data_IF_022171911143
#
_entry.id   IF_022171911143
#
_cell.length_a   1.000
_cell.length_b   1.000
_cell.length_c   1.000
_cell.angle_alpha   90.00
_cell.angle_beta   90.00
_cell.angle_gamma   90.00
#
_symmetry.space_group_name_H-M   'P 1'
#
loop_
_entity.id
_entity.type
_entity.pdbx_description
1 polymer ?
#
# COMPACT_ATOMS: atom_id res chain seq x y z
N UNK A 1 -15.85 -21.06 0.97
CA UNK A 1 -15.34 -19.60 1.52
C UNK A 1 -13.57 -19.95 1.46
N UNK A 2 -13.40 -19.68 3.17
CA UNK A 2 -11.88 -19.34 3.70
C UNK A 2 -11.45 -20.85 2.57
N UNK A 3 -11.51 -22.23 3.29
CA UNK A 3 -10.72 -23.17 2.34
C UNK A 3 -10.87 -23.30 1.02
N UNK A 4 -11.52 -22.34 0.43
CA UNK A 4 -11.74 -22.37 -1.50
C UNK A 4 -10.75 -21.47 -1.49
N UNK A 5 -10.32 -20.34 -0.36
CA UNK A 5 -9.61 -19.46 -1.00
C UNK A 5 -7.72 -19.89 -0.73
N UNK A 6 -7.82 -20.74 0.55
CA UNK A 6 -6.72 -21.66 0.95
C UNK A 6 -6.52 -22.14 -0.26
N UNK A 7 -7.39 -23.25 -1.45
CA UNK A 7 -7.09 -24.07 -1.74
C UNK A 7 -6.71 -23.59 -3.52
N UNK A 8 -7.29 -22.22 -3.84
CA UNK A 8 -6.93 -21.45 -5.17
C UNK A 8 -5.50 -20.63 -4.94
N UNK A 9 -5.29 -20.33 -3.31
CA UNK A 9 -3.67 -20.04 -2.87
C UNK A 9 -2.65 -20.83 -3.50
N UNK A 10 -3.22 -22.01 -3.40
CA UNK A 10 -2.07 -23.33 -3.36
C UNK A 10 -2.21 -23.80 -5.23
N UNK A 11 -2.59 -22.60 -5.87
CA UNK A 11 -2.56 -23.08 -7.46
C UNK A 11 -1.12 -22.64 -7.80
N UNK A 12 -0.68 -23.44 -8.69
CA UNK A 12 0.55 -23.20 -9.73
C UNK A 12 0.02 -23.19 -10.94
N UNK A 13 0.81 -21.77 -11.62
CA UNK A 13 0.30 -21.37 -12.67
C UNK A 13 1.93 -21.78 -14.45
N UNK A 14 1.40 -22.45 -14.66
CA UNK A 14 2.35 -22.24 -16.43
C UNK A 14 2.23 -21.24 -17.29
N UNK A 15 3.10 -20.89 -17.82
CA UNK A 15 4.02 -19.96 -18.06
C UNK A 15 4.16 -20.22 -19.96
N UNK A 16 3.98 -19.18 -20.56
CA UNK A 16 3.95 -20.15 -22.06
C UNK A 16 5.36 -20.57 -22.69
N UNK A 17 6.38 -20.19 -21.58
CA UNK A 17 7.96 -20.87 -21.68
C UNK A 17 7.98 -22.05 -20.81
N UNK A 18 6.94 -22.81 -20.01
CA UNK A 18 6.75 -24.20 -19.14
C UNK A 18 7.20 -23.85 -18.15
N UNK A 19 7.83 -22.59 -17.25
CA UNK A 19 7.67 -22.15 -16.04
C UNK A 19 6.29 -22.49 -15.25
N UNK A 20 6.51 -22.93 -13.88
CA UNK A 20 5.36 -23.28 -12.72
C UNK A 20 5.61 -21.81 -12.06
N UNK A 21 4.41 -21.31 -11.93
CA UNK A 21 4.93 -20.27 -10.54
C UNK A 21 3.65 -20.49 -9.81
N UNK A 22 4.13 -20.62 -8.31
CA UNK A 22 3.22 -20.57 -7.63
C UNK A 22 2.67 -18.71 -6.94
N UNK A 23 1.71 -18.65 -5.87
CA UNK A 23 1.51 -17.43 -5.78
C UNK A 23 2.40 -17.40 -4.36
N UNK A 24 3.19 -16.19 -5.00
CA UNK A 24 4.43 -15.59 -4.12
C UNK A 24 4.00 -15.19 -2.64
N UNK A 25 2.41 -14.29 -2.72
CA UNK A 25 2.23 -13.80 -1.52
C UNK A 25 1.14 -13.09 -1.54
N UNK A 26 0.40 -12.91 -0.43
CA UNK A 26 -1.14 -12.80 -0.77
C UNK A 26 -1.21 -11.90 0.49
N UNK A 27 -1.76 -10.37 0.01
CA UNK A 27 -3.17 -9.59 1.11
C UNK A 27 -4.43 -9.59 1.23
N UNK A 28 -4.94 -9.69 1.84
CA UNK A 28 -6.44 -10.28 2.63
C UNK A 28 -7.17 -8.59 3.00
N UNK A 29 -7.92 -8.05 2.54
CA UNK A 29 -8.33 -6.43 2.66
C UNK A 29 -9.28 -7.18 4.14
N UNK A 30 -9.12 -6.24 5.20
CA UNK A 30 -9.98 -6.10 6.46
C UNK A 30 -10.36 -5.12 6.68
N UNK A 31 -10.44 -4.24 5.69
CA UNK A 31 -11.25 -2.33 5.75
C UNK A 31 -12.83 -2.75 5.65
N UNK A 32 -13.26 -3.48 5.43
CA UNK A 32 -14.30 -3.71 5.00
C UNK A 32 -15.58 -5.05 6.50
N UNK A 33 -17.06 -4.93 6.20
CA UNK A 33 -17.77 -5.61 6.94
C UNK A 33 -16.92 -6.64 7.61
N UNK A 34 -16.11 -7.28 6.94
CA UNK A 34 -15.53 -8.94 7.94
C UNK A 34 -14.22 -8.82 8.04
N UNK A 35 -13.88 -7.79 8.79
CA UNK A 35 -12.41 -7.59 9.58
C UNK A 35 -12.33 -8.85 10.46
N UNK A 36 -12.97 -9.42 11.24
CA UNK A 36 -12.86 -10.47 12.76
C UNK A 36 -12.77 -11.59 12.01
N UNK A 37 -13.09 -11.76 10.81
CA UNK A 37 -13.01 -12.94 9.86
C UNK A 37 -11.64 -12.72 9.14
N UNK A 38 -11.41 -12.14 9.00
CA UNK A 38 -9.88 -11.82 7.83
C UNK A 38 -9.09 -11.92 8.84
N UNK A 39 -9.42 -11.39 10.21
CA UNK A 39 -7.78 -11.82 11.49
C UNK A 39 -8.14 -13.16 11.89
N UNK A 40 -8.90 -13.56 11.89
CA UNK A 40 -8.93 -15.22 12.16
C UNK A 40 -8.35 -16.18 10.97
N UNK A 41 -8.70 -15.74 10.06
CA UNK A 41 -7.91 -16.54 8.91
C UNK A 41 -6.10 -16.21 8.48
N UNK A 42 -6.36 -14.92 8.68
CA UNK A 42 -4.67 -14.82 8.41
C UNK A 42 -3.37 -14.86 9.77
N UNK A 43 -4.61 -15.05 10.72
CA UNK A 43 -3.02 -15.45 12.12
C UNK A 43 -2.70 -16.23 12.21
N UNK A 44 -2.24 -17.62 11.60
CA UNK A 44 -1.38 -18.37 11.33
C UNK A 44 -1.29 -18.69 10.21
N UNK A 45 -1.21 -17.78 9.02
CA UNK A 45 -1.08 -17.87 7.38
C UNK A 45 0.17 -17.12 7.14
N UNK A 46 1.03 -16.41 8.35
CA UNK A 46 2.12 -15.55 7.73
C UNK A 46 3.39 -16.70 7.33
N UNK A 47 3.73 -18.15 7.73
CA UNK A 47 4.31 -18.56 7.09
C UNK A 47 4.40 -19.15 5.26
N UNK A 48 2.86 -18.89 5.19
CA UNK A 48 2.74 -18.88 3.77
C UNK A 48 2.20 -17.60 2.87
N UNK A 49 2.99 -16.63 3.98
CA UNK A 49 2.50 -15.02 3.46
C UNK A 49 1.48 -14.81 2.74
N UNK A 50 0.58 -14.85 3.92
CA UNK A 50 -1.06 -14.85 3.62
C UNK A 50 -0.94 -13.70 4.75
N UNK A 51 -1.14 -12.46 4.39
CA UNK A 51 -1.43 -11.17 5.31
C UNK A 51 -2.64 -10.47 5.62
N UNK A 52 -3.35 -10.08 6.75
CA UNK A 52 -3.87 -8.74 6.88
C UNK A 52 -3.19 -7.83 6.45
N UNK A 53 -4.18 -6.98 5.67
CA UNK A 53 -3.89 -5.37 5.61
C UNK A 53 -5.04 -4.58 5.90
N UNK A 54 -4.43 -3.36 5.82
CA UNK A 54 -5.33 -1.98 5.76
C UNK A 54 -5.39 -0.55 5.24
N UNK A 55 -5.90 -0.23 4.41
CA UNK A 55 -5.87 0.88 3.58
C UNK A 55 -5.64 1.98 4.46
N UNK A 56 -5.10 3.02 3.92
CA UNK A 56 -4.60 4.45 4.80
C UNK A 56 -5.01 5.11 3.98
N UNK A 57 -5.70 5.98 3.66
CA UNK A 57 -6.38 6.84 3.10
C UNK A 57 -5.16 9.06 3.47
N UNK A 58 -4.17 8.25 3.43
CA UNK A 58 -3.31 9.19 3.95
C UNK A 58 -2.26 9.73 3.47
N UNK A 59 -2.37 10.79 2.69
CA UNK A 59 -0.92 11.37 1.52
C UNK A 59 0.09 11.23 2.41
N UNK A 60 1.70 10.88 1.51
CA UNK A 60 2.62 10.86 2.31
C UNK A 60 3.35 9.36 3.12
N UNK A 61 2.30 8.61 3.01
CA UNK A 61 2.40 7.31 3.63
C UNK A 61 3.16 6.19 2.35
N UNK A 62 3.56 5.52 2.42
CA UNK A 62 4.38 4.37 1.73
C UNK A 62 3.60 3.62 0.95
N UNK A 63 3.76 2.97 0.66
CA UNK A 63 2.50 1.94 0.02
C UNK A 63 2.95 0.92 0.74
N UNK A 64 3.65 0.15 1.17
CA UNK A 64 3.17 -0.69 2.86
C UNK A 64 4.03 -0.18 3.49
N UNK A 65 3.56 -0.56 4.77
CA UNK A 65 4.18 0.20 6.50
C UNK A 65 4.81 -1.10 7.28
N UNK A 66 5.75 -0.96 8.31
CA UNK A 66 5.62 -2.09 9.33
C UNK A 66 4.40 -2.59 9.34
N UNK A 67 4.32 -3.61 10.13
CA UNK A 67 2.92 -4.25 10.23
C UNK A 67 3.08 -3.95 12.05
N UNK A 68 2.03 -3.67 12.42
CA UNK A 68 1.40 -3.98 13.69
C UNK A 68 0.93 -4.77 14.44
N UNK A 69 0.72 -5.14 15.45
CA UNK A 69 -0.17 -6.57 15.85
C UNK A 69 -1.47 -6.31 16.48
N UNK A 70 -2.43 -6.41 16.44
CA UNK A 70 -3.96 -6.27 16.30
C UNK A 70 -5.07 -7.38 17.14
N UNK A 71 -6.03 -6.50 18.00
CA UNK A 71 -6.82 -7.90 18.19
C UNK A 71 -6.36 -8.23 19.23
N UNK A 72 -7.22 -9.30 20.40
CA UNK A 72 -6.96 -10.38 20.75
C UNK A 72 -6.19 -11.59 20.51
N UNK A 73 -6.44 -12.34 19.01
CA UNK A 73 -5.95 -12.55 18.30
C UNK A 73 -4.49 -12.46 17.77
N UNK A 74 -3.70 -11.45 18.02
CA UNK A 74 -2.49 -10.88 17.76
C UNK A 74 -2.30 -11.37 16.06
N UNK A 75 -2.83 -10.17 15.29
CA UNK A 75 -2.39 -10.50 14.07
C UNK A 75 -1.69 -9.99 14.16
N UNK A 76 -1.11 -9.74 12.81
CA UNK A 76 -0.45 -8.81 12.34
C UNK A 76 -1.02 -7.86 11.14
N UNK A 77 -0.80 -6.89 10.79
CA UNK A 77 -1.79 -5.83 10.46
C UNK A 77 -1.28 -4.78 9.73
N UNK A 78 -0.80 -5.25 8.06
CA UNK A 78 -0.04 -4.25 7.29
C UNK A 78 -0.53 -2.66 6.82
N UNK A 79 -0.26 -1.77 7.66
CA UNK A 79 -0.96 -0.51 7.15
C UNK A 79 -0.24 0.04 5.59
N UNK A 80 -2.02 -0.24 4.58
CA UNK A 80 -1.07 -0.05 3.00
C UNK A 80 -1.37 1.81 2.43
N UNK A 81 -0.39 1.91 2.59
CA UNK A 81 -0.61 3.73 1.71
C UNK A 81 -1.30 3.68 0.47
N UNK A 82 -2.60 3.66 0.26
CA UNK A 82 -3.57 3.69 -0.39
C UNK A 82 -3.32 4.38 -2.35
N UNK A 83 -2.79 5.89 -1.33
CA UNK A 83 -3.01 6.90 -2.38
C UNK A 83 -1.47 6.80 -3.17
N UNK A 84 -0.49 6.23 -2.73
CA UNK A 84 0.95 6.09 -3.35
C UNK A 84 0.97 4.82 -4.22
N UNK A 85 -0.06 3.64 -3.82
CA UNK A 85 -0.14 2.52 -4.76
C UNK A 85 -0.96 3.59 -5.80
N UNK A 86 -2.16 3.64 -5.72
CA UNK A 86 -3.14 4.46 -6.89
C UNK A 86 -1.88 5.24 -7.39
N UNK A 87 -0.77 6.22 -7.39
CA UNK A 87 -0.09 6.60 -7.83
C UNK A 87 0.47 5.66 -8.79
N UNK A 88 0.85 5.05 -8.44
CA UNK A 88 1.91 4.09 -8.79
C UNK A 88 0.97 3.20 -10.23
N UNK A 89 0.09 3.11 -9.17
CA UNK A 89 -0.75 2.06 -10.62
C UNK A 89 -0.77 2.85 -11.80
N UNK A 90 -1.31 4.19 -11.41
CA UNK A 90 -1.70 5.16 -12.61
C UNK A 90 -0.33 5.84 -13.32
N UNK A 91 0.55 5.52 -12.93
CA UNK A 91 1.54 5.99 -13.43
C UNK A 91 2.10 5.00 -14.61
N UNK A 92 2.26 3.77 -13.78
CA UNK A 92 1.96 2.81 -15.30
C UNK A 92 1.34 2.58 -15.87
N UNK A 93 -0.15 2.30 -15.85
CA UNK A 93 -1.04 2.51 -16.98
C UNK A 93 -0.85 3.51 -18.00
N UNK A 94 -0.35 4.93 -17.44
CA UNK A 94 -0.07 5.87 -18.46
C UNK A 94 0.77 5.58 -19.32
N UNK A 95 1.88 4.70 -19.04
CA UNK A 95 3.22 4.65 -19.72
C UNK A 95 3.17 3.30 -20.69
N UNK A 96 3.41 3.79 -22.24
CA UNK A 96 3.53 2.64 -23.20
C UNK A 96 4.45 2.51 -23.28
N UNK A 97 6.16 2.50 -22.60
CA UNK A 97 7.19 2.51 -22.89
C UNK A 97 7.69 1.27 -22.19
N UNK A 98 8.49 0.45 -22.73
CA UNK A 98 8.85 -0.90 -21.69
C UNK A 98 9.89 -0.32 -20.94
N UNK A 99 10.88 -0.97 -19.64
CA UNK A 99 9.62 -2.21 -19.13
C UNK A 99 8.79 -2.06 -18.51
N UNK A 100 7.68 -0.54 -18.44
CA UNK A 100 7.33 0.05 -17.01
C UNK A 100 5.81 -0.23 -17.96
N UNK A 101 5.42 -1.02 -18.17
CA UNK A 101 4.13 -1.29 -18.39
C UNK A 101 3.36 -1.97 -18.06
N UNK A 102 2.08 -2.02 -17.71
CA UNK A 102 1.15 -2.96 -17.05
C UNK A 102 0.52 -4.37 -18.77
N UNK A 103 1.13 -5.42 -18.19
CA UNK A 103 0.93 -6.38 -19.15
C UNK A 103 -0.87 -7.35 -18.74
N UNK A 104 -2.19 -7.28 -19.08
CA UNK A 104 -3.39 -7.85 -19.17
C UNK A 104 -3.62 -8.82 -20.04
N UNK A 105 -4.44 -9.82 -19.24
CA UNK A 105 -5.05 -10.99 -20.43
C UNK A 105 -5.59 -10.53 -21.48
N UNK A 106 -6.30 -11.22 -22.91
CA UNK A 106 -7.33 -10.90 -23.68
C UNK A 106 -8.60 -10.99 -22.95
N UNK A 107 -8.19 -11.86 -22.18
CA UNK A 107 -9.89 -12.37 -21.66
C UNK A 107 -10.72 -11.36 -20.49
N UNK A 108 -9.78 -10.10 -20.20
CA UNK A 108 -10.40 -9.59 -19.24
C UNK A 108 -11.31 -8.33 -20.17
N UNK A 109 -12.65 -8.19 -19.59
CA UNK A 109 -13.78 -7.48 -20.06
C UNK A 109 -13.33 -5.93 -19.96
N UNK A 110 -13.95 -5.59 -20.62
CA UNK A 110 -13.88 -3.65 -20.46
C UNK A 110 -14.31 -3.07 -19.50
N UNK A 111 -15.19 -4.02 -18.33
CA UNK A 111 -16.00 -3.53 -17.19
C UNK A 111 -14.73 -3.64 -16.36
N UNK A 112 -13.75 -4.46 -16.14
CA UNK A 112 -12.61 -4.57 -15.46
C UNK A 112 -11.87 -3.44 -15.77
N UNK A 113 -11.41 -2.73 -16.75
CA UNK A 113 -10.89 -1.95 -17.40
C UNK A 113 -11.57 -0.31 -16.78
N UNK A 114 -12.44 -0.24 -16.94
CA UNK A 114 -13.14 0.72 -16.12
C UNK A 114 -13.08 0.90 -14.40
N UNK A 115 -13.65 -0.65 -13.89
CA UNK A 115 -13.07 -0.41 -12.38
C UNK A 115 -11.35 -0.43 -12.39
N UNK A 116 -10.68 -0.27 -13.02
CA UNK A 116 -9.30 -0.37 -12.94
C UNK A 116 -9.07 1.10 -13.69
N UNK A 117 -8.84 1.53 -13.65
CA UNK A 117 -8.95 3.40 -14.69
C UNK A 117 -9.84 4.28 -14.09
N UNK A 118 -11.19 3.71 -14.64
CA UNK A 118 -12.24 5.13 -14.24
C UNK A 118 -13.20 4.99 -12.68
N UNK A 119 -13.01 4.09 -12.00
CA UNK A 119 -13.58 3.78 -10.85
C UNK A 119 -12.83 5.50 -9.25
N UNK A 120 -12.12 5.56 -10.33
CA UNK A 120 -11.20 7.11 -8.94
C UNK A 120 -10.72 7.71 -9.75
N UNK A 121 -10.74 9.14 -9.27
CA UNK A 121 -9.62 10.35 -9.76
C UNK A 121 -9.58 11.05 -8.56
N UNK A 122 -8.61 11.74 -8.76
CA UNK A 122 -7.70 12.36 -8.07
C UNK A 122 -8.26 14.16 -8.07
N UNK A 123 -8.76 14.90 -7.09
CA UNK A 123 -9.57 15.72 -6.80
C UNK A 123 -8.49 16.49 -6.09
N UNK A 124 -8.73 18.36 -5.99
CA UNK A 124 -8.05 19.19 -5.13
C UNK A 124 -9.13 19.27 -4.07
N UNK A 125 -8.88 18.97 -2.73
CA UNK A 125 -9.98 19.81 -1.22
C UNK A 125 -9.73 19.81 -0.54
N UNK A 126 -9.93 21.25 -0.25
CA UNK A 126 -8.99 22.27 0.58
C UNK A 126 -10.24 21.62 2.13
N UNK A 127 -9.19 21.36 3.00
CA UNK A 127 -9.52 20.73 4.70
C UNK A 127 -9.10 21.44 5.44
N UNK A 128 -9.61 22.30 6.36
CA UNK A 128 -9.15 23.28 7.49
C UNK A 128 -8.40 23.92 7.05
N UNK A 129 -8.48 24.73 5.06
CA UNK A 129 -8.24 26.20 4.88
C UNK A 129 -6.88 25.49 4.16
N UNK A 130 -6.17 24.22 4.03
CA UNK A 130 -4.98 23.48 3.51
C UNK A 130 -5.62 22.91 2.06
N UNK A 131 -4.97 23.02 1.18
CA UNK A 131 -5.62 22.46 -0.36
C UNK A 131 -4.54 20.93 0.09
N UNK A 132 -5.73 19.66 -0.11
CA UNK A 132 -5.04 18.45 0.02
C UNK A 132 -5.84 18.15 -1.83
N UNK A 133 -4.76 16.87 -1.82
CA UNK A 133 -4.94 16.17 -2.89
C UNK A 133 -5.45 14.94 -2.46
N UNK A 134 -6.97 14.50 -3.00
CA UNK A 134 -8.03 13.18 -2.48
C UNK A 134 -8.38 12.65 -3.58
N UNK A 135 -8.48 11.24 -3.45
CA UNK A 135 -9.01 9.90 -4.47
C UNK A 135 -10.18 10.21 -4.07
N UNK A 136 -11.30 10.37 -5.23
CA UNK A 136 -12.77 10.42 -4.93
C UNK A 136 -12.90 8.92 -5.55
N UNK A 137 -14.53 8.15 -5.21
CA UNK A 137 -14.84 7.03 -5.90
C UNK A 137 -15.79 7.50 -6.93
N UNK A 138 -15.80 7.49 -7.76
CA UNK A 138 -16.93 7.91 -9.36
C UNK A 138 -17.87 6.83 -9.80
N UNK A 139 -17.38 5.52 -9.37
CA UNK A 139 -18.16 4.33 -9.72
C UNK A 139 -18.52 3.47 -8.57
N UNK A 140 -19.59 2.90 -8.40
CA UNK A 140 -20.14 2.18 -7.24
C UNK A 140 -18.80 1.09 -7.13
N UNK A 141 -18.48 0.43 -8.41
CA UNK A 141 -17.07 -0.68 -8.05
C UNK A 141 -16.05 0.12 -8.81
N UNK A 142 -15.09 -0.44 -7.88
CA UNK A 142 -13.59 -0.30 -8.08
C UNK A 142 -12.46 -1.29 -7.67
N UNK A 143 -13.15 -2.52 -7.33
CA UNK A 143 -12.04 -3.94 -6.39
C UNK A 143 -11.31 -4.37 -7.72
N UNK A 144 -11.59 -4.02 -9.03
CA UNK A 144 -10.38 -4.34 -9.85
C UNK A 144 -8.34 -3.05 -9.66
N UNK A 145 -8.91 -1.84 -9.09
CA UNK A 145 -8.13 -1.09 -8.46
C UNK A 145 -7.42 -1.19 -7.45
N UNK A 146 -8.41 -1.55 -6.18
CA UNK A 146 -7.98 -1.93 -5.47
C UNK A 146 -7.49 -3.13 -4.93
N UNK A 147 -7.71 -4.46 -5.34
CA UNK A 147 -7.16 -5.85 -6.15
C UNK A 147 -5.61 -5.30 -6.58
N UNK A 148 -5.44 -4.20 -7.42
CA UNK A 148 -4.17 -3.99 -8.13
C UNK A 148 -3.18 -3.38 -7.52
N UNK A 149 -3.76 -2.35 -6.42
CA UNK A 149 -3.29 -1.71 -5.29
C UNK A 149 -2.38 -3.01 -4.23
N UNK A 150 -3.30 -4.07 -4.12
CA UNK A 150 -3.11 -4.91 -2.96
C UNK A 150 -2.28 -6.32 -3.70
N UNK A 151 -2.17 -6.34 -4.77
CA UNK A 151 -1.34 -7.17 -5.56
C UNK A 151 0.05 -6.11 -5.17
N UNK A 152 -0.11 -4.95 -5.56
CA UNK A 152 1.82 -4.01 -5.35
C UNK A 152 1.95 -4.07 -3.95
N UNK A 153 1.04 -3.70 -2.98
CA UNK A 153 1.59 -4.14 -1.51
C UNK A 153 2.43 -5.47 -1.21
N UNK A 154 1.59 -6.66 -2.14
CA UNK A 154 2.37 -7.59 -1.46
C UNK A 154 3.36 -7.48 -1.92
N UNK A 155 3.96 -7.46 -3.30
CA UNK A 155 5.36 -7.33 -3.91
C UNK A 155 5.96 -6.48 -2.72
N UNK A 156 5.53 -5.52 -2.57
CA UNK A 156 6.36 -4.28 -1.48
C UNK A 156 6.67 -5.09 0.10
N UNK A 157 5.82 -5.72 0.85
CA UNK A 157 5.93 -6.30 1.64
C UNK A 157 6.59 -7.58 1.56
N UNK A 158 6.97 -8.81 0.40
CA UNK A 158 7.72 -9.41 0.40
C UNK A 158 8.76 -9.42 0.46
N UNK A 159 9.25 -7.96 -0.77
CA UNK A 159 10.68 -7.59 -1.26
C UNK A 159 11.38 -8.62 -1.39
N UNK A 160 11.07 -9.00 -2.96
CA UNK A 160 12.26 -9.95 -3.21
C UNK A 160 13.01 -9.38 -4.06
N UNK A 161 14.13 -10.65 -3.60
CA UNK A 161 15.78 -10.11 -4.64
C UNK A 161 15.52 -10.01 -6.18
N UNK A 162 15.20 -9.20 -7.23
CA UNK A 162 14.83 -8.69 -8.34
C UNK A 162 16.23 -9.50 -9.22
N UNK A 163 17.60 -9.29 -8.73
CA UNK A 163 19.10 -9.65 -9.25
C UNK A 163 18.70 -11.32 -9.93
N UNK A 164 18.12 -11.86 -8.63
CA UNK A 164 18.52 -13.19 -8.48
C UNK A 164 16.80 -13.94 -9.60
N UNK A 165 16.07 -12.90 -9.72
CA UNK A 165 15.03 -13.50 -10.27
C UNK A 165 15.09 -13.17 -11.75
N UNK A 166 16.28 -12.71 -12.24
CA UNK A 166 16.76 -12.00 -13.53
C UNK A 166 16.12 -10.67 -14.27
N UNK A 167 15.50 -10.03 -12.95
CA UNK A 167 15.31 -8.58 -13.57
C UNK A 167 15.96 -7.84 -13.75
N UNK A 168 16.27 -7.19 -14.68
CA UNK A 168 17.13 -5.89 -14.55
C UNK A 168 16.35 -4.62 -13.91
N UNK A 169 17.19 -4.03 -13.21
CA UNK A 169 16.68 -3.00 -12.19
C UNK A 169 16.09 -1.81 -12.62
N UNK A 170 14.58 -1.91 -12.87
CA UNK A 170 14.11 0.01 -12.89
C UNK A 170 13.58 -0.60 -11.46
N UNK A 171 14.73 0.41 -10.68
CA UNK A 171 14.26 0.20 -9.52
C UNK A 171 13.48 2.30 -9.31
N UNK A 172 12.45 1.68 -9.24
CA UNK A 172 11.85 2.94 -8.98
C UNK A 172 12.20 3.74 -7.64
N UNK A 173 12.27 4.47 -7.40
CA UNK A 173 12.98 5.71 -6.30
C UNK A 173 12.30 5.22 -5.12
N UNK A 174 13.65 5.04 -4.32
CA UNK A 174 13.35 4.59 -2.94
C UNK A 174 12.29 5.51 -2.25
N UNK A 175 11.39 5.46 -1.43
CA UNK A 175 10.47 5.91 -1.38
C UNK A 175 11.17 6.60 0.07
N UNK A 176 11.40 8.69 -0.11
CA UNK A 176 12.31 9.37 0.54
C UNK A 176 11.95 8.78 1.82
N UNK A 177 13.11 8.57 2.60
CA UNK A 177 13.53 7.89 3.47
C UNK A 177 12.29 9.30 4.35
N UNK A 178 12.03 9.10 5.18
CA UNK A 178 11.22 10.13 6.70
C UNK A 178 12.51 11.03 7.08
N UNK A 179 12.30 12.50 6.65
CA UNK A 179 13.93 13.28 6.81
C UNK A 179 13.32 13.33 8.13
N UNK A 180 14.37 13.05 9.65
CA UNK A 180 14.04 13.24 10.49
C UNK A 180 13.79 14.87 10.29
N UNK A 181 12.73 15.26 11.38
CA UNK A 181 12.25 16.52 11.71
C UNK A 181 13.84 17.44 11.73
N UNK A 182 14.41 18.76 11.75
CA UNK A 182 15.51 19.21 12.30
C UNK A 182 15.28 19.40 13.46
N UNK A 183 16.54 18.72 14.73
CA UNK A 183 16.23 18.89 15.92
C UNK A 183 15.68 19.87 16.60
N UNK A 184 15.43 19.78 17.34
CA UNK A 184 14.30 21.25 17.82
C UNK A 184 15.19 22.08 18.46
N UNK A 185 15.24 23.31 17.68
CA UNK A 185 15.74 24.57 18.52
C UNK A 185 15.55 24.88 19.79
N UNK A 186 16.85 24.08 20.46
CA UNK A 186 16.35 23.90 21.99
C UNK A 186 16.53 25.83 22.44
N UNK A 187 15.49 26.25 22.66
CA UNK A 187 14.82 27.41 23.33
C UNK A 187 15.94 27.72 24.07
N UNK A 188 16.71 28.92 24.16
CA UNK A 188 17.73 29.22 25.33
C UNK A 188 16.19 29.42 26.41
N UNK A 189 16.61 29.18 27.78
CA UNK A 189 16.06 29.06 29.47
C UNK A 189 15.58 30.44 29.27
N UNK A 190 14.23 30.89 29.47
CA UNK A 190 14.04 32.24 30.36
C UNK A 190 14.85 32.57 31.07
N UNK A 191 15.75 33.11 30.34
CA UNK A 191 16.19 34.12 31.63
C UNK A 191 15.13 35.03 32.86
N UNK A 192 15.49 34.34 34.03
CA UNK A 192 14.54 34.81 34.98
C UNK A 192 15.40 36.53 35.51
N UNK A 193 14.00 37.21 35.56
CA UNK A 193 13.76 38.73 35.72
C UNK A 193 14.87 39.23 37.14
N UNK A 194 15.89 40.12 36.35
CA UNK A 194 16.88 40.60 36.67
C UNK A 194 16.06 42.06 38.17
N UNK A 195 15.79 41.33 39.62
CA UNK A 195 15.69 41.98 40.94
C UNK A 195 16.62 43.30 40.35
N UNK A 196 15.89 44.80 40.24
CA UNK A 196 16.39 45.84 40.10
C UNK A 196 16.69 45.92 41.98
N UNK A 197 18.16 46.40 42.11
CA UNK A 197 18.80 47.33 43.28
C UNK A 197 18.47 48.43 43.28
N UNK A 198 17.21 48.88 44.30
CA UNK A 198 17.60 50.14 44.46
C UNK A 198 19.20 50.96 45.46
N UNK A 199 19.24 51.99 44.86
CA UNK A 199 20.40 52.74 45.51
C UNK A 199 20.00 54.25 45.59
N UNK A 200 20.26 54.73 46.69
CA UNK A 200 19.78 56.05 46.91
C UNK A 200 20.90 57.19 46.90
#
# INVERSE_FOLDING_TARGET
>A
LWDELDEFLLTKFKTQDGRVLPIAATCVDSGGHWTQSVYAYTRNKGSRRVWAIKGQSVAGKPIANRPSTVGRMRVALYPIGTDACKEWVFSRLNNDTAPAVFHFSHTLDEEYFEQLAASERRVEKFERGVKRLKWVQIRERNECLDTACYGLAAIYILNPNWSKLGGDHDTDPEPPKPERPPPAIRRPPRGRPRRWLDIR
#
